data_IF_436472298793
#
_entry.id   IF_436472298793
#
_cell.length_a   1.000
_cell.length_b   1.000
_cell.length_c   1.000
_cell.angle_alpha   90.00
_cell.angle_beta   90.00
_cell.angle_gamma   90.00
#
_symmetry.space_group_name_H-M   'P 1'
#
loop_
_entity.id
_entity.type
_entity.pdbx_description
1 polymer ?
#
# COMPACT_ATOMS: atom_id res chain seq x y z
N UNK A 1 -72.21 -5.57 1.60
CA UNK A 1 -71.59 -6.78 1.41
C UNK A 1 -71.17 -6.89 0.21
N UNK A 2 -69.89 -7.12 -0.75
CA UNK A 2 -68.69 -7.04 -0.16
C UNK A 2 -67.57 -6.04 -1.25
N UNK A 3 -66.74 -6.44 -0.95
CA UNK A 3 -65.17 -6.67 -1.67
C UNK A 3 -64.63 -5.69 -1.88
N UNK A 4 -63.41 -5.42 -1.33
CA UNK A 4 -62.25 -4.97 -2.12
C UNK A 4 -61.26 -3.30 -2.21
N UNK A 5 -60.64 -3.23 -1.34
CA UNK A 5 -58.94 -3.38 -1.20
C UNK A 5 -58.21 -2.88 -1.82
N UNK A 6 -57.45 -1.51 -0.65
CA UNK A 6 -56.58 -1.12 -1.10
C UNK A 6 -55.38 -2.21 -2.08
N UNK A 7 -54.51 -1.44 -2.82
CA UNK A 7 -53.53 -1.81 -3.65
C UNK A 7 -52.49 -0.49 -3.82
N UNK A 8 -52.03 -0.03 -2.86
CA UNK A 8 -50.65 1.01 -2.64
C UNK A 8 -49.95 0.21 -3.52
N UNK A 9 -49.10 0.12 -4.69
CA UNK A 9 -48.05 -0.43 -5.57
C UNK A 9 -46.64 -0.41 -4.58
N UNK A 10 -46.50 -1.32 -3.92
CA UNK A 10 -44.96 -1.59 -3.99
C UNK A 10 -44.20 -2.30 -4.73
N UNK A 11 -43.54 -1.41 -5.30
CA UNK A 11 -42.58 -2.17 -6.50
C UNK A 11 -41.15 -2.87 -5.67
N UNK A 12 -41.53 -3.88 -5.48
CA UNK A 12 -39.95 -4.81 -4.94
C UNK A 12 -39.00 -4.40 -5.95
N UNK A 13 -37.78 -4.07 -6.27
CA UNK A 13 -36.52 -4.60 -6.95
C UNK A 13 -36.12 -5.49 -6.48
N UNK A 14 -36.21 -6.62 -6.80
CA UNK A 14 -35.65 -8.29 -6.93
C UNK A 14 -34.60 -8.21 -7.70
N UNK A 15 -33.00 -7.75 -7.44
CA UNK A 15 -31.95 -7.64 -7.54
C UNK A 15 -31.56 -9.06 -7.67
N UNK A 16 -31.88 -10.29 -8.66
CA UNK A 16 -31.30 -11.28 -8.94
C UNK A 16 -29.72 -10.93 -9.02
N UNK A 17 -28.76 -11.18 -7.92
CA UNK A 17 -27.45 -11.97 -7.91
C UNK A 17 -27.66 -13.85 -8.13
N UNK A 18 -27.48 -13.89 -9.63
CA UNK A 18 -27.31 -14.59 -10.36
C UNK A 18 -25.62 -14.94 -10.18
N UNK A 19 -25.56 -15.91 -8.72
CA UNK A 19 -24.68 -17.05 -8.31
C UNK A 19 -24.12 -17.60 -9.76
N UNK A 20 -22.62 -16.63 -10.28
CA UNK A 20 -22.71 -17.75 -11.62
C UNK A 20 -21.81 -19.14 -10.85
N UNK A 21 -22.52 -20.55 -11.46
CA UNK A 21 -22.31 -21.42 -10.65
C UNK A 21 -20.22 -21.64 -11.33
N UNK A 22 -19.64 -21.74 -10.34
CA UNK A 22 -18.07 -21.86 -10.14
C UNK A 22 -17.83 -22.82 -10.82
N UNK A 23 -17.56 -23.38 -12.09
CA UNK A 23 -17.22 -24.35 -12.08
C UNK A 23 -15.07 -24.72 -11.23
N UNK A 24 -15.63 -26.13 -10.34
CA UNK A 24 -14.07 -26.72 -10.69
C UNK A 24 -12.98 -26.39 -11.40
N UNK A 25 -11.78 -25.92 -10.77
CA UNK A 25 -10.98 -26.24 -11.90
C UNK A 25 -10.85 -26.84 -12.50
N UNK A 26 -10.38 -27.37 -13.62
CA UNK A 26 -10.34 -28.62 -14.22
C UNK A 26 -8.54 -28.95 -13.59
N UNK A 27 -8.34 -30.65 -13.30
CA UNK A 27 -7.51 -30.81 -13.12
C UNK A 27 -6.49 -31.33 -13.78
N UNK A 28 -6.36 -30.68 -15.32
CA UNK A 28 -5.39 -30.50 -16.27
C UNK A 28 -5.29 -29.03 -16.42
N UNK A 29 -4.86 -28.25 -15.32
CA UNK A 29 -4.69 -26.97 -15.80
C UNK A 29 -4.09 -26.42 -16.91
N UNK A 30 -4.69 -25.45 -18.21
CA UNK A 30 -4.06 -25.06 -18.72
C UNK A 30 -2.71 -24.19 -18.52
N UNK A 31 -1.85 -24.49 -19.02
CA UNK A 31 -0.44 -23.86 -18.79
C UNK A 31 0.02 -22.54 -18.87
N UNK A 32 -0.29 -21.45 -17.41
CA UNK A 32 -0.35 -19.91 -17.57
C UNK A 32 1.54 -19.80 -17.65
N UNK A 33 1.70 -18.32 -17.68
CA UNK A 33 2.80 -17.75 -18.15
C UNK A 33 2.68 -16.28 -17.13
N UNK A 34 3.78 -15.95 -17.09
CA UNK A 34 3.75 -14.41 -16.69
C UNK A 34 4.01 -13.67 -18.25
N UNK A 35 4.15 -14.08 -18.95
CA UNK A 35 4.73 -13.13 -20.38
C UNK A 35 4.56 -14.47 -21.61
N UNK A 36 4.09 -13.88 -22.75
CA UNK A 36 4.36 -14.40 -23.82
C UNK A 36 2.33 -14.67 -24.49
N UNK A 37 2.14 -15.51 -25.09
CA UNK A 37 0.65 -16.01 -25.65
C UNK A 37 -0.23 -16.23 -24.42
N UNK A 38 0.77 -17.11 -23.46
CA UNK A 38 -0.06 -17.55 -22.22
C UNK A 38 0.07 -16.43 -20.86
N UNK A 39 0.90 -15.51 -21.31
CA UNK A 39 0.90 -14.61 -20.23
C UNK A 39 -0.40 -14.02 -19.89
N UNK A 40 -0.35 -13.19 -18.53
CA UNK A 40 -1.59 -12.04 -17.65
C UNK A 40 -2.81 -11.74 -18.61
N UNK A 41 -2.08 -11.01 -19.30
CA UNK A 41 -3.32 -10.76 -20.50
C UNK A 41 -4.25 -11.45 -21.22
N UNK A 42 -3.61 -12.93 -21.38
CA UNK A 42 -4.58 -13.73 -21.56
C UNK A 42 -5.30 -15.07 -20.74
N UNK A 43 -4.49 -14.45 -19.30
CA UNK A 43 -5.31 -15.30 -17.79
C UNK A 43 -7.00 -15.26 -18.33
N UNK A 44 -7.81 -14.01 -17.98
CA UNK A 44 -8.97 -13.94 -18.34
C UNK A 44 -9.73 -14.88 -19.45
N UNK A 45 -9.14 -15.50 -20.38
CA UNK A 45 -9.56 -16.34 -21.36
C UNK A 45 -9.97 -17.75 -20.51
N UNK A 46 -9.28 -18.12 -20.32
CA UNK A 46 -8.80 -19.18 -19.15
C UNK A 46 -9.22 -19.83 -17.64
N UNK A 47 -8.96 -18.20 -17.00
CA UNK A 47 -9.67 -18.13 -15.81
C UNK A 47 -10.55 -17.05 -15.93
N UNK A 48 -11.47 -17.02 -16.04
CA UNK A 48 -12.44 -15.85 -15.84
C UNK A 48 -12.45 -14.55 -14.63
N UNK A 49 -12.31 -15.64 -13.78
CA UNK A 49 -11.73 -14.46 -12.67
C UNK A 49 -10.88 -13.58 -12.62
N UNK A 50 -10.17 -13.86 -13.40
CA UNK A 50 -8.60 -13.21 -13.85
C UNK A 50 -8.92 -11.48 -13.74
N UNK A 51 -10.13 -11.79 -14.86
CA UNK A 51 -10.92 -10.39 -15.60
C UNK A 51 -12.32 -9.83 -15.04
N UNK A 52 -12.02 -10.38 -13.60
CA UNK A 52 -13.30 -10.39 -12.75
C UNK A 52 -13.13 -9.00 -11.67
N UNK A 53 -13.59 -8.81 -10.61
CA UNK A 53 -13.98 -7.70 -9.38
C UNK A 53 -12.65 -7.70 -8.78
N UNK A 54 -12.47 -7.08 -7.89
CA UNK A 54 -11.88 -7.25 -6.75
C UNK A 54 -10.52 -7.86 -6.72
N UNK A 55 -9.53 -7.92 -7.91
CA UNK A 55 -8.02 -8.02 -8.44
C UNK A 55 -7.45 -7.46 -7.21
N UNK A 56 -6.05 -8.73 -7.40
CA UNK A 56 -4.65 -7.76 -6.81
C UNK A 56 -3.56 -7.88 -7.82
N UNK A 57 -2.58 -7.65 -7.43
CA UNK A 57 -1.98 -6.78 -6.70
C UNK A 57 -2.24 -5.41 -7.25
N UNK A 58 -1.99 -4.09 -6.44
CA UNK A 58 -2.81 -3.13 -6.30
C UNK A 58 -1.50 -2.14 -5.84
N UNK A 59 -2.02 -0.71 -6.11
CA UNK A 59 -1.35 0.28 -5.52
C UNK A 59 -1.49 0.82 -4.48
N UNK A 60 -1.17 1.14 -3.39
CA UNK A 60 -1.43 1.49 -2.28
C UNK A 60 -0.81 2.95 -1.89
N UNK A 61 -1.60 3.81 -2.06
CA UNK A 61 -1.07 5.12 -2.15
C UNK A 61 -1.86 6.03 -1.71
N UNK A 62 -1.78 7.11 -0.71
CA UNK A 62 -2.61 7.93 -0.04
C UNK A 62 -4.06 8.22 -0.04
N UNK A 63 -4.43 8.27 -1.76
CA UNK A 63 -6.11 8.52 -1.60
C UNK A 63 -6.98 7.49 -1.42
N UNK A 64 -6.38 6.16 -1.35
CA UNK A 64 -7.32 4.99 -1.01
C UNK A 64 -7.34 4.39 0.51
N UNK A 65 -6.28 5.21 1.23
CA UNK A 65 -5.74 4.46 2.33
C UNK A 65 -6.57 5.15 3.53
N UNK A 66 -6.92 4.70 4.63
CA UNK A 66 -8.10 4.64 5.72
C UNK A 66 -7.79 4.51 7.20
N UNK A 67 -7.43 4.78 8.05
CA UNK A 67 -7.26 4.68 9.16
C UNK A 67 -8.24 3.85 9.73
N UNK A 68 -7.89 2.48 10.39
CA UNK A 68 -9.00 1.99 11.03
C UNK A 68 -8.39 1.10 12.59
N UNK A 69 -8.76 2.06 13.49
CA UNK A 69 -8.83 1.65 15.03
C UNK A 69 -8.83 0.24 15.15
N UNK A 70 -9.73 -0.60 14.77
CA UNK A 70 -10.31 -1.83 14.62
C UNK A 70 -8.84 -3.01 14.27
N UNK A 71 -8.20 -2.52 13.58
CA UNK A 71 -6.88 -3.49 13.18
C UNK A 71 -5.86 -3.27 14.09
N UNK A 72 -5.99 -4.84 15.01
CA UNK A 72 -5.47 -5.06 15.69
C UNK A 72 -4.21 -5.56 15.42
N UNK A 73 -3.17 -5.68 16.04
CA UNK A 73 -1.85 -6.60 15.36
C UNK A 73 -2.21 -8.02 15.52
N UNK A 74 -2.04 -8.85 14.57
CA UNK A 74 -1.94 -10.37 14.15
C UNK A 74 -0.97 -10.78 15.10
N UNK A 75 -1.38 -12.20 15.71
CA UNK A 75 -0.52 -12.93 16.51
C UNK A 75 0.04 -13.81 15.46
N UNK A 76 1.27 -14.69 15.47
CA UNK A 76 1.71 -15.60 14.45
C UNK A 76 1.86 -16.60 15.30
N UNK A 77 0.93 -17.48 15.65
CA UNK A 77 0.75 -18.92 16.35
C UNK A 77 1.53 -20.46 15.51
N UNK A 78 2.64 -20.54 16.37
CA UNK A 78 3.04 -22.00 15.97
C UNK A 78 4.51 -21.82 14.91
N UNK A 79 4.56 -20.13 14.25
CA UNK A 79 5.73 -19.84 13.57
C UNK A 79 7.06 -20.43 13.80
N UNK A 80 7.68 -20.64 15.00
CA UNK A 80 8.91 -21.01 15.65
C UNK A 80 8.68 -22.54 15.15
N UNK A 81 9.14 -22.96 14.29
CA UNK A 81 9.02 -24.24 13.87
C UNK A 81 10.59 -24.34 14.52
N UNK A 82 10.84 -26.26 14.63
CA UNK A 82 11.83 -26.59 15.61
C UNK A 82 12.96 -27.08 14.18
N UNK A 83 13.98 -27.23 14.76
CA UNK A 83 15.14 -27.53 13.35
C UNK A 83 14.91 -28.82 13.44
N UNK A 84 14.19 -29.76 14.54
CA UNK A 84 14.24 -31.11 13.82
C UNK A 84 13.49 -31.54 12.80
N UNK A 85 12.28 -30.69 12.89
CA UNK A 85 10.93 -30.93 11.52
C UNK A 85 11.63 -30.12 9.93
N UNK A 86 10.86 -30.83 9.46
CA UNK A 86 11.37 -30.39 7.89
C UNK A 86 10.29 -29.41 7.03
N UNK A 87 10.93 -28.66 6.36
CA UNK A 87 10.22 -28.18 5.12
C UNK A 87 10.43 -28.99 4.03
N UNK A 88 9.06 -28.37 2.79
CA UNK A 88 9.66 -29.02 1.50
C UNK A 88 9.49 -27.65 0.42
N UNK A 89 10.98 -27.94 0.28
CA UNK A 89 11.54 -26.51 -0.39
C UNK A 89 10.90 -27.12 -2.36
N UNK A 90 10.09 -26.29 -3.06
CA UNK A 90 9.25 -26.72 -4.37
C UNK A 90 9.39 -25.79 -5.18
N UNK A 91 10.52 -26.32 -6.55
CA UNK A 91 9.76 -25.02 -8.01
C UNK A 91 8.73 -25.69 -8.20
N UNK A 92 7.58 -25.09 -8.22
CA UNK A 92 6.44 -25.55 -9.00
C UNK A 92 6.17 -25.13 -10.46
N UNK A 93 7.42 -24.22 -10.98
CA UNK A 93 7.34 -23.73 -12.32
C UNK A 93 6.55 -22.47 -12.05
N UNK A 94 6.15 -21.82 -11.15
CA UNK A 94 5.68 -20.39 -11.12
C UNK A 94 7.01 -19.44 -10.68
N UNK A 95 7.17 -20.48 -9.21
CA UNK A 95 7.89 -19.57 -7.52
C UNK A 95 8.63 -20.89 -7.42
N UNK A 96 9.58 -20.64 -6.99
CA UNK A 96 9.78 -21.41 -5.05
C UNK A 96 9.08 -20.81 -3.96
N UNK A 97 8.76 -22.14 -3.39
CA UNK A 97 7.46 -22.79 -2.66
C UNK A 97 7.58 -23.28 -1.61
N UNK A 98 7.87 -22.80 -0.25
CA UNK A 98 8.13 -23.96 1.11
C UNK A 98 7.00 -24.35 1.48
N UNK A 99 6.52 -25.32 1.72
CA UNK A 99 5.63 -25.89 1.96
C UNK A 99 5.60 -25.59 3.87
N UNK A 100 4.60 -25.45 4.51
CA UNK A 100 4.28 -24.90 5.76
C UNK A 100 3.76 -26.44 6.63
N UNK A 101 4.23 -26.83 7.50
CA UNK A 101 3.35 -27.97 8.45
C UNK A 101 2.64 -27.33 9.33
N UNK A 102 1.28 -28.58 9.68
CA UNK A 102 -0.30 -28.08 10.25
C UNK A 102 0.55 -27.52 11.77
N UNK A 103 -0.64 -26.91 12.22
CA UNK A 103 -0.33 -25.54 13.68
C UNK A 103 -0.13 -24.57 13.56
N UNK A 104 0.96 -24.18 12.39
CA UNK A 104 1.11 -22.60 12.14
C UNK A 104 -0.61 -21.92 11.91
N UNK A 105 -0.67 -21.03 12.61
CA UNK A 105 -1.29 -19.64 12.02
C UNK A 105 -1.60 -18.42 12.38
N UNK A 106 -2.67 -17.57 11.81
CA UNK A 106 -2.55 -16.64 11.93
C UNK A 106 -4.08 -16.12 13.28
N UNK A 107 -3.76 -15.35 14.55
CA UNK A 107 -4.81 -14.65 15.07
C UNK A 107 -4.92 -13.31 14.75
N UNK A 108 -6.51 -12.81 15.16
CA UNK A 108 -6.53 -11.34 14.93
C UNK A 108 -7.20 -11.26 13.31
N UNK A 109 -7.77 -12.31 12.95
CA UNK A 109 -9.03 -11.97 11.96
C UNK A 109 -9.99 -12.81 12.82
N UNK A 110 -11.21 -11.96 11.99
CA UNK A 110 -12.20 -12.99 12.48
C UNK A 110 -12.28 -14.40 12.83
N UNK A 111 -11.79 -15.65 11.49
CA UNK A 111 -11.76 -16.73 12.17
C UNK A 111 -9.89 -17.00 12.06
N UNK A 112 -9.84 -18.59 12.59
CA UNK A 112 -8.58 -18.84 12.66
C UNK A 112 -7.91 -18.98 11.17
N UNK A 113 -6.58 -18.46 10.80
CA UNK A 113 -6.14 -18.88 9.42
C UNK A 113 -5.20 -19.35 9.81
N UNK A 114 -5.04 -20.89 9.21
CA UNK A 114 -4.26 -21.64 9.09
C UNK A 114 -3.41 -22.05 7.69
N UNK A 115 -2.03 -21.69 8.34
CA UNK A 115 -1.28 -21.66 7.15
C UNK A 115 -0.19 -22.85 6.30
N UNK A 116 -0.04 -22.65 4.75
CA UNK A 116 -0.07 -23.44 4.01
C UNK A 116 0.77 -23.69 3.53
N UNK A 117 1.25 -22.40 2.83
CA UNK A 117 2.91 -22.46 2.04
C UNK A 117 3.42 -20.74 2.56
N UNK A 118 4.38 -20.96 1.93
CA UNK A 118 4.94 -19.27 1.28
C UNK A 118 5.52 -19.76 0.39
N UNK A 119 6.21 -18.29 -0.12
CA UNK A 119 6.25 -18.18 -2.09
C UNK A 119 6.68 -16.67 -2.11
N UNK A 120 7.79 -16.65 -3.32
CA UNK A 120 8.21 -15.34 -3.41
C UNK A 120 8.21 -14.70 -4.91
N UNK A 121 7.63 -13.72 -5.14
CA UNK A 121 8.03 -12.59 -6.62
C UNK A 121 8.86 -12.24 -6.37
N UNK A 122 9.22 -11.63 -8.06
CA UNK A 122 10.61 -11.00 -8.01
C UNK A 122 11.00 -10.49 -9.24
N UNK A 123 11.88 -9.45 -9.75
CA UNK A 123 11.99 -8.79 -11.25
C UNK A 123 12.83 -9.97 -11.98
N UNK A 124 13.80 -9.20 -12.47
CA UNK A 124 15.23 -9.73 -12.83
C UNK A 124 16.61 -8.91 -12.96
N UNK A 125 17.25 -9.30 -12.71
CA UNK A 125 19.02 -8.65 -12.52
C UNK A 125 19.13 -7.53 -13.31
N UNK A 126 18.38 -7.15 -14.69
CA UNK A 126 18.09 -5.87 -15.16
C UNK A 126 17.31 -5.17 -15.03
N UNK A 127 16.04 -4.76 -14.14
CA UNK A 127 15.26 -4.71 -13.87
C UNK A 127 14.72 -4.86 -12.23
N UNK A 128 15.42 -5.05 -11.46
CA UNK A 128 15.15 -5.97 -9.97
C UNK A 128 14.14 -5.17 -9.40
N UNK A 129 13.15 -4.97 -10.15
CA UNK A 129 11.93 -4.05 -9.02
C UNK A 129 10.89 -5.26 -9.59
N UNK A 130 10.59 -6.34 -8.68
CA UNK A 130 9.45 -7.28 -9.12
C UNK A 130 8.71 -7.70 -7.93
N UNK A 131 8.42 -6.99 -7.16
CA UNK A 131 6.92 -6.95 -6.24
C UNK A 131 6.06 -6.91 -6.63
N UNK A 132 4.76 -7.61 -6.53
CA UNK A 132 3.53 -7.21 -6.63
C UNK A 132 2.46 -5.81 -6.46
N UNK A 133 3.01 -6.03 -5.13
CA UNK A 133 2.12 -4.71 -4.41
C UNK A 133 3.00 -3.46 -4.90
N UNK A 134 2.90 -2.42 -4.80
CA UNK A 134 3.28 -1.08 -4.88
C UNK A 134 2.60 -0.28 -3.81
N UNK A 135 3.90 0.30 -4.01
CA UNK A 135 3.03 2.06 -2.84
C UNK A 135 3.76 3.53 -3.13
N UNK A 136 2.78 4.07 -3.28
CA UNK A 136 2.75 5.36 -3.98
C UNK A 136 3.62 5.09 -5.10
N UNK A 137 3.12 4.09 -5.95
CA UNK A 137 3.54 3.72 -7.42
C UNK A 137 5.16 2.83 -7.70
N UNK A 138 5.46 2.84 -6.38
CA UNK A 138 6.70 2.24 -7.09
C UNK A 138 7.10 0.90 -6.35
N UNK A 139 7.12 -0.08 -7.15
CA UNK A 139 7.83 -1.34 -6.78
C UNK A 139 9.30 -1.76 -5.88
N UNK A 140 8.87 -2.42 -5.06
CA UNK A 140 10.36 -3.43 -4.42
C UNK A 140 10.70 -4.25 -5.27
N UNK A 141 11.85 -4.84 -4.31
CA UNK A 141 12.52 -5.64 -5.15
C UNK A 141 12.11 -7.23 -5.54
N UNK A 142 11.30 -7.90 -4.36
CA UNK A 142 10.79 -8.61 -4.42
C UNK A 142 9.31 -8.78 -3.36
N UNK A 143 8.63 -9.69 -3.60
CA UNK A 143 7.42 -9.57 -2.34
C UNK A 143 7.43 -11.05 -1.99
N UNK A 144 7.57 -11.53 -0.62
CA UNK A 144 7.40 -12.75 0.02
C UNK A 144 5.65 -12.85 0.42
N UNK A 145 4.88 -13.73 0.10
CA UNK A 145 3.70 -13.76 0.61
C UNK A 145 3.34 -15.48 1.38
N UNK A 146 2.69 -15.41 2.37
CA UNK A 146 2.63 -16.41 3.25
C UNK A 146 1.24 -16.48 3.19
N UNK A 147 0.61 -17.97 2.58
CA UNK A 147 -0.73 -18.12 2.32
C UNK A 147 -1.32 -18.70 3.57
N UNK A 148 -2.80 -18.26 3.80
CA UNK A 148 -3.49 -19.09 4.98
C UNK A 148 -4.77 -19.48 4.66
N UNK A 149 -5.48 -20.49 4.73
CA UNK A 149 -6.97 -20.20 4.62
C UNK A 149 -7.76 -20.59 5.88
N UNK A 150 -9.42 -20.40 5.52
CA UNK A 150 -9.62 -20.28 7.05
C UNK A 150 -10.16 -21.29 7.72
N UNK A 151 -9.36 -22.06 8.53
CA UNK A 151 -9.26 -23.22 8.93
C UNK A 151 -10.97 -23.69 10.03
N UNK A 152 -11.46 -22.88 10.80
CA UNK A 152 -12.71 -22.71 11.07
C UNK A 152 -13.64 -23.28 10.22
N UNK A 153 -13.92 -22.49 9.04
CA UNK A 153 -14.92 -23.15 7.97
C UNK A 153 -14.88 -24.12 7.53
N UNK A 154 -13.54 -24.33 6.81
CA UNK A 154 -13.04 -25.24 5.55
C UNK A 154 -12.14 -26.12 5.79
N UNK A 155 -12.21 -27.41 5.38
CA UNK A 155 -11.48 -28.39 6.00
C UNK A 155 -9.65 -28.15 4.85
N UNK A 156 -9.58 -27.71 3.98
CA UNK A 156 -8.29 -27.42 3.08
C UNK A 156 -8.34 -26.14 2.55
N UNK A 157 -6.86 -25.84 2.38
CA UNK A 157 -6.84 -24.51 1.12
C UNK A 157 -7.36 -24.69 0.08
N UNK A 158 -7.74 -25.63 -0.54
CA UNK A 158 -8.49 -26.36 -2.23
C UNK A 158 -9.80 -26.12 -1.86
N UNK A 159 -10.57 -26.61 -1.02
CA UNK A 159 -11.38 -25.70 -1.15
C UNK A 159 -12.05 -24.05 -0.40
N UNK A 160 -11.23 -23.69 0.52
CA UNK A 160 -10.99 -22.52 0.99
C UNK A 160 -10.84 -21.06 -0.26
N UNK A 161 -10.06 -21.97 -0.93
CA UNK A 161 -9.91 -20.73 -2.42
C UNK A 161 -10.43 -20.09 -2.75
N UNK A 162 -11.89 -20.81 -3.29
CA UNK A 162 -13.10 -20.48 -3.89
C UNK A 162 -14.19 -20.13 -3.30
N UNK A 163 -14.02 -19.66 -1.98
CA UNK A 163 -14.68 -19.22 -1.02
C UNK A 163 -14.48 -17.89 -0.56
N UNK A 164 -15.50 -16.86 -0.63
CA UNK A 164 -15.38 -15.74 -0.08
C UNK A 164 -14.51 -15.56 1.73
N UNK A 165 -13.70 -14.71 1.45
CA UNK A 165 -12.44 -14.42 3.01
C UNK A 165 -12.17 -16.18 2.80
N UNK A 166 -11.60 -17.03 2.53
CA UNK A 166 -11.47 -18.35 2.11
C UNK A 166 -10.16 -18.29 2.98
N UNK A 167 -9.52 -17.54 1.95
CA UNK A 167 -8.14 -17.05 2.19
C UNK A 167 -7.44 -15.91 2.58
N UNK A 168 -6.13 -15.62 3.79
CA UNK A 168 -5.76 -14.90 3.89
C UNK A 168 -4.05 -15.11 3.69
N UNK A 169 -3.43 -13.48 3.12
CA UNK A 169 -1.93 -13.32 2.55
C UNK A 169 -1.68 -12.69 3.46
N UNK A 170 -0.32 -12.93 4.20
CA UNK A 170 0.55 -11.64 4.71
C UNK A 170 1.68 -11.38 3.23
N UNK A 171 2.12 -10.78 3.01
CA UNK A 171 2.27 -9.88 2.16
C UNK A 171 3.55 -9.29 2.84
N UNK A 172 4.94 -9.45 2.26
CA UNK A 172 6.13 -8.14 2.60
C UNK A 172 7.03 -8.31 1.53
N UNK A 173 7.11 -7.19 1.67
CA UNK A 173 7.96 -5.89 0.51
C UNK A 173 8.85 -6.63 0.79
N UNK A 174 9.70 -6.79 0.16
CA UNK A 174 11.37 -6.42 -0.26
C UNK A 174 12.54 -5.96 -0.88
N UNK A 175 13.33 -5.53 0.00
CA UNK A 175 14.00 -4.33 -0.82
C UNK A 175 15.78 -4.59 -0.85
N UNK A 176 16.57 -4.19 -1.65
CA UNK A 176 17.92 -4.29 -1.35
C UNK A 176 18.53 -3.45 -0.14
N UNK A 177 19.41 -4.32 0.17
CA UNK A 177 19.94 -3.53 1.76
C UNK A 177 21.02 -4.80 2.68
N UNK A 178 21.12 -4.78 3.56
CA UNK A 178 21.80 -5.58 4.48
C UNK A 178 21.67 -7.30 4.15
N UNK A 179 22.74 -8.06 4.33
CA UNK A 179 22.02 -9.29 3.82
C UNK A 179 21.60 -10.01 4.95
N UNK A 180 20.73 -10.69 4.84
CA UNK A 180 19.55 -11.12 5.71
C UNK A 180 19.79 -13.00 5.83
N UNK A 181 20.33 -13.61 7.52
CA UNK A 181 20.13 -14.71 7.55
C UNK A 181 19.20 -15.79 7.37
N UNK A 182 17.76 -15.15 7.82
CA UNK A 182 16.54 -15.43 7.79
C UNK A 182 16.17 -16.26 6.46
N UNK A 183 16.11 -14.87 5.84
CA UNK A 183 16.22 -15.24 3.99
C UNK A 183 17.12 -16.58 3.30
N UNK A 184 18.41 -16.38 3.73
CA UNK A 184 19.31 -17.03 3.34
C UNK A 184 19.32 -18.93 4.46
N UNK A 185 18.47 -18.69 4.91
CA UNK A 185 17.46 -20.33 5.42
C UNK A 185 16.94 -20.81 4.11
N UNK A 186 16.34 -19.90 3.38
CA UNK A 186 15.74 -20.97 1.85
C UNK A 186 16.49 -20.56 0.53
N UNK A 187 17.18 -19.05 0.45
CA UNK A 187 18.22 -18.93 -0.67
C UNK A 187 19.19 -19.57 -0.54
N UNK A 188 19.96 -20.58 0.23
CA UNK A 188 20.92 -21.21 -0.18
C UNK A 188 20.67 -22.73 -0.48
N UNK A 189 19.05 -23.06 -0.38
CA UNK A 189 19.14 -23.70 -0.90
C UNK A 189 18.32 -24.40 -2.41
N UNK A 190 18.44 -22.82 -3.20
CA UNK A 190 17.40 -22.26 -4.69
C UNK A 190 18.46 -23.42 -5.94
N UNK A 191 19.68 -23.68 -5.26
CA UNK A 191 20.37 -24.89 -6.51
C UNK A 191 20.17 -26.21 -6.51
N UNK A 192 19.19 -26.56 -5.57
CA UNK A 192 18.55 -27.50 -5.07
C UNK A 192 17.19 -27.83 -6.10
N UNK A 193 16.61 -26.88 -6.36
CA UNK A 193 15.79 -26.67 -6.70
C UNK A 193 15.52 -25.73 -7.86
N UNK A 194 16.24 -26.14 -9.03
CA UNK A 194 16.54 -25.22 -10.05
C UNK A 194 15.71 -24.98 -10.69
N UNK A 195 15.15 -26.47 -11.44
CA UNK A 195 14.04 -26.41 -12.52
C UNK A 195 12.46 -27.02 -11.80
N UNK A 196 11.51 -26.71 -12.59
CA UNK A 196 10.53 -27.32 -12.04
C UNK A 196 9.70 -29.06 -11.93
N UNK A 197 9.42 -28.87 -11.02
CA UNK A 197 9.10 -29.84 -10.09
C UNK A 197 10.19 -30.72 -8.77
N UNK A 198 11.45 -29.87 -9.41
CA UNK A 198 12.62 -30.44 -8.05
C UNK A 198 12.28 -29.96 -6.72
N UNK A 199 12.62 -30.92 -6.11
CA UNK A 199 11.82 -30.30 -4.19
C UNK A 199 13.42 -30.94 -3.61
N UNK A 200 13.30 -30.24 -2.47
CA UNK A 200 14.51 -30.36 -1.21
C UNK A 200 14.04 -30.25 -0.26
N UNK A 201 14.05 -31.44 1.04
CA UNK A 201 13.87 -30.90 2.42
C UNK A 201 14.73 -30.15 3.06
N UNK A 202 14.11 -29.22 3.61
CA UNK A 202 15.31 -28.08 4.49
C UNK A 202 14.80 -28.31 6.14
N UNK A 203 16.00 -27.68 6.70
CA UNK A 203 15.35 -27.81 8.47
C UNK A 203 14.52 -26.40 8.82
N UNK A 204 13.70 -26.91 10.05
CA UNK A 204 12.72 -26.07 10.35
C UNK A 204 13.57 -25.07 11.03
N UNK A 205 12.60 -23.45 10.79
CA UNK A 205 12.99 -22.33 11.11
C UNK A 205 11.75 -21.55 11.59
N UNK A 206 12.32 -20.42 11.95
CA UNK A 206 11.40 -19.15 12.88
C UNK A 206 10.51 -18.83 11.49
N UNK A 207 9.16 -18.82 11.30
CA UNK A 207 8.91 -18.06 9.78
C UNK A 207 8.77 -17.06 10.50
N UNK A 208 8.46 -16.07 11.63
CA UNK A 208 7.93 -14.72 12.15
C UNK A 208 9.76 -14.10 11.91
N UNK A 209 11.09 -14.76 11.54
CA UNK A 209 12.34 -13.97 10.98
C UNK A 209 11.92 -13.70 10.19
N UNK A 210 11.11 -13.66 9.12
CA UNK A 210 11.27 -13.46 7.60
C UNK A 210 9.89 -12.48 7.55
N UNK A 211 9.86 -11.88 8.53
CA UNK A 211 8.40 -10.79 8.63
C UNK A 211 9.03 -9.45 9.30
N UNK A 212 8.95 -8.34 8.65
CA UNK A 212 9.48 -6.54 8.61
C UNK A 212 9.12 -6.54 10.17
N UNK A 213 10.00 -5.60 10.65
CA UNK A 213 9.73 -4.68 12.12
C UNK A 213 8.49 -4.51 11.99
N UNK A 214 7.98 -3.64 13.31
CA UNK A 214 6.50 -3.57 13.59
C UNK A 214 5.54 -4.33 12.87
N UNK A 215 5.28 -5.44 12.66
CA UNK A 215 4.27 -6.11 12.07
C UNK A 215 3.16 -5.75 12.42
N UNK A 216 2.76 -4.58 13.90
CA UNK A 216 1.47 -4.38 13.81
C UNK A 216 1.17 -3.43 12.78
N UNK A 217 2.34 -2.82 11.67
CA UNK A 217 1.70 -1.68 10.82
C UNK A 217 1.54 -2.28 9.89
N UNK A 218 0.37 -2.17 9.05
CA UNK A 218 -0.10 -3.10 7.80
C UNK A 218 -1.16 -2.06 7.26
N UNK A 219 -1.56 -2.88 6.14
CA UNK A 219 -2.50 -2.50 4.70
C UNK A 219 -2.99 -3.75 5.36
N UNK A 220 -4.64 -3.61 4.81
CA UNK A 220 -5.40 -4.64 4.88
C UNK A 220 -6.06 -4.02 3.61
N UNK A 221 -6.90 -5.20 3.24
CA UNK A 221 -7.83 -5.22 2.06
C UNK A 221 -8.42 -6.61 1.68
N UNK A 222 -9.81 -6.49 0.86
CA UNK A 222 -10.31 -7.90 0.56
C UNK A 222 -9.97 -7.89 -1.24
N UNK A 223 -9.31 -8.71 -1.41
CA UNK A 223 -8.47 -8.75 -3.17
C UNK A 223 -8.56 -9.94 -3.57
N UNK A 224 -7.48 -10.55 -4.34
CA UNK A 224 -7.83 -12.28 -5.34
C UNK A 224 -6.48 -13.13 -4.92
N UNK A 225 -6.24 -13.65 -5.14
CA UNK A 225 -5.08 -14.56 -5.73
C UNK A 225 -4.35 -13.46 -7.07
N UNK A 226 -3.60 -13.47 -7.19
CA UNK A 226 -2.37 -12.74 -8.35
C UNK A 226 -2.11 -13.87 -9.00
N UNK A 227 -2.27 -14.79 -8.84
CA UNK A 227 -2.26 -16.16 -10.26
C UNK A 227 -3.59 -16.67 -10.40
N UNK A 228 -3.18 -17.02 -11.44
CA UNK A 228 -4.88 -18.21 -11.90
C UNK A 228 -4.83 -19.18 -10.90
N UNK A 229 -6.34 -19.04 -10.86
CA UNK A 229 -7.85 -19.22 -11.12
C UNK A 229 -8.06 -17.69 -11.03
N UNK A 230 -7.11 -16.60 -9.94
CA UNK A 230 -7.38 -15.51 -9.94
C UNK A 230 -8.63 -15.23 -8.75
N UNK A 231 -9.17 -16.08 -7.90
CA UNK A 231 -10.28 -16.32 -7.11
C UNK A 231 -10.06 -15.14 -6.00
N UNK A 232 -11.34 -13.86 -6.45
CA UNK A 232 -11.20 -12.61 -4.95
C UNK A 232 -11.94 -12.90 -4.07
N UNK A 233 -10.75 -14.46 -2.91
CA UNK A 233 -10.90 -14.75 -2.03
C UNK A 233 -10.36 -14.58 -0.72
N UNK A 234 -9.26 -13.61 -1.02
CA UNK A 234 -8.46 -13.23 -0.21
C UNK A 234 -8.26 -12.11 0.54
N UNK A 235 -7.77 -12.02 1.97
CA UNK A 235 -7.86 -11.38 2.85
C UNK A 235 -6.70 -10.64 2.62
N UNK A 236 -6.04 -9.41 1.95
CA UNK A 236 -4.54 -9.30 1.95
C UNK A 236 -4.36 -8.31 3.62
N UNK A 237 -3.13 -8.83 3.64
CA UNK A 237 -1.91 -7.79 4.96
C UNK A 237 -1.21 -8.02 4.19
N UNK A 238 -0.68 -6.28 4.02
CA UNK A 238 0.68 -6.04 3.58
C UNK A 238 1.10 -5.44 4.74
N UNK A 239 2.39 -5.80 4.86
CA UNK A 239 3.25 -5.11 5.71
C UNK A 239 3.74 -3.63 5.12
N UNK A 240 3.70 -2.77 6.34
CA UNK A 240 3.86 -1.04 6.04
C UNK A 240 5.81 -1.31 6.02
N UNK A 241 6.28 -1.87 7.15
CA UNK A 241 7.92 -2.32 6.52
C UNK A 241 7.77 -3.06 6.25
N UNK A 242 9.54 -3.08 4.86
CA UNK A 242 9.88 -3.62 4.12
C UNK A 242 11.58 -4.38 5.11
N UNK A 243 11.36 -5.97 4.49
CA UNK A 243 13.01 -6.90 4.87
C UNK A 243 13.82 -6.20 3.79
N UNK A 244 15.36 -6.25 4.54
CA UNK A 244 16.41 -6.11 3.53
C UNK A 244 17.04 -7.62 3.38
N UNK A 245 17.02 -7.52 2.22
CA UNK A 245 18.14 -8.79 1.38
C UNK A 245 19.37 -8.50 0.72
N UNK A 246 20.82 -8.97 1.08
CA UNK A 246 21.99 -8.40 0.26
C UNK A 246 21.49 -8.30 -1.42
N UNK A 247 22.45 -7.47 -1.82
CA UNK A 247 22.53 -7.68 -3.79
C UNK A 247 22.60 -8.92 -4.31
N UNK A 248 23.18 -9.82 -3.58
CA UNK A 248 23.97 -11.18 -3.70
C UNK A 248 22.62 -12.13 -3.40
N UNK A 249 21.84 -12.48 -2.09
CA UNK A 249 20.96 -12.77 -1.99
C UNK A 249 19.59 -12.71 -3.39
N UNK A 250 19.69 -11.24 -3.58
CA UNK A 250 18.28 -10.93 -4.37
C UNK A 250 18.76 -11.35 -6.01
N UNK A 251 20.20 -11.12 -6.04
CA UNK A 251 20.74 -12.02 -7.39
C UNK A 251 20.74 -13.15 -7.83
N UNK A 252 20.98 -14.41 -6.44
CA UNK A 252 20.26 -15.41 -6.67
C UNK A 252 19.37 -15.72 -6.54
N UNK A 253 17.78 -15.18 -5.95
CA UNK A 253 17.01 -15.24 -6.23
C UNK A 253 16.41 -14.83 -7.83
N UNK A 254 16.61 -13.90 -8.59
CA UNK A 254 16.62 -13.34 -9.84
C UNK A 254 17.42 -14.65 -10.92
N UNK A 255 18.24 -15.75 -10.81
CA UNK A 255 19.43 -16.12 -11.65
C UNK A 255 19.05 -17.91 -11.35
N UNK A 256 18.50 -18.14 -10.21
CA UNK A 256 18.67 -19.61 -9.93
C UNK A 256 17.70 -20.72 -10.31
N UNK A 257 16.87 -20.14 -10.95
CA UNK A 257 15.26 -20.86 -11.18
C UNK A 257 15.05 -21.00 -12.01
N UNK A 258 14.64 -22.22 -12.88
CA UNK A 258 13.51 -22.02 -14.36
C UNK A 258 12.44 -22.40 -13.84
N UNK A 259 11.46 -21.61 -14.99
CA UNK A 259 10.11 -22.19 -15.20
C UNK A 259 9.96 -23.49 -15.87
N UNK A 260 10.82 -24.26 -16.47
CA UNK A 260 11.05 -25.14 -17.62
C UNK A 260 11.38 -26.64 -16.25
N UNK A 261 11.32 -27.82 -16.80
CA UNK A 261 11.94 -29.07 -16.28
C UNK A 261 13.17 -28.91 -16.69
N UNK A 262 14.27 -29.54 -16.06
CA UNK A 262 15.49 -29.94 -16.26
C UNK A 262 15.85 -30.36 -17.93
N UNK A 263 15.06 -31.34 -18.26
CA UNK A 263 15.01 -31.75 -19.84
C UNK A 263 14.36 -31.07 -20.76
N UNK A 264 13.79 -30.09 -20.74
CA UNK A 264 13.26 -28.66 -21.86
C UNK A 264 14.41 -28.47 -22.58
N UNK A 265 13.83 -29.10 -24.11
CA UNK A 265 14.88 -28.04 -25.09
C UNK A 265 14.81 -26.48 -25.17
N UNK A 266 13.84 -25.74 -23.95
CA UNK A 266 14.01 -24.31 -24.50
C UNK A 266 14.07 -23.91 -23.27
N UNK A 267 14.62 -23.75 -22.07
CA UNK A 267 15.02 -24.10 -20.86
C UNK A 267 14.26 -22.17 -20.56
N UNK A 268 13.94 -21.73 -19.94
CA UNK A 268 13.12 -20.17 -19.67
C UNK A 268 13.65 -19.82 -17.97
N UNK A 269 14.48 -19.19 -17.88
CA UNK A 269 14.58 -18.29 -16.88
C UNK A 269 13.64 -18.26 -15.63
N UNK A 270 13.55 -18.27 -14.45
CA UNK A 270 11.85 -18.21 -13.79
C UNK A 270 12.51 -16.31 -13.11
N UNK A 271 12.15 -15.55 -14.17
CA UNK A 271 12.28 -14.11 -13.87
C UNK A 271 10.63 -13.52 -14.31
N UNK A 272 10.46 -11.86 -13.62
CA UNK A 272 9.47 -11.48 -13.90
C UNK A 272 8.13 -12.03 -13.60
N UNK A 273 8.50 -13.65 -12.58
CA UNK A 273 6.88 -13.93 -11.88
C UNK A 273 5.94 -13.19 -10.83
N UNK A 274 6.10 -12.00 -11.29
CA UNK A 274 4.49 -10.78 -10.68
C UNK A 274 3.83 -10.19 -11.78
N UNK A 275 2.79 -10.36 -11.38
CA UNK A 275 1.19 -9.68 -12.01
C UNK A 275 1.34 -8.12 -12.18
N UNK A 276 1.29 -7.67 -13.33
CA UNK A 276 1.21 -6.11 -13.03
C UNK A 276 -0.05 -5.72 -11.89
N UNK A 277 -0.41 -4.46 -11.88
CA UNK A 277 -1.13 -3.70 -10.86
C UNK A 277 -2.29 -3.53 -11.29
N UNK A 278 -3.36 -3.82 -10.67
CA UNK A 278 -4.97 -4.50 -11.17
C UNK A 278 -5.50 -2.67 -10.76
N UNK A 279 -6.59 -2.64 -11.02
CA UNK A 279 -7.48 -1.16 -10.70
C UNK A 279 -7.77 -1.60 -9.62
N UNK A 280 -8.24 -0.37 -9.01
CA UNK A 280 -8.83 -0.59 -7.86
C UNK A 280 -9.96 0.59 -7.66
N UNK A 281 -10.70 0.67 -8.53
CA UNK A 281 -11.94 1.92 -8.55
C UNK A 281 -12.93 1.50 -7.13
N UNK A 282 -13.03 2.64 -6.61
CA UNK A 282 -14.39 2.65 -5.55
C UNK A 282 -14.03 1.63 -4.23
N UNK A 283 -12.77 1.54 -4.10
CA UNK A 283 -12.66 0.58 -3.05
C UNK A 283 -11.66 1.29 -1.90
N UNK A 284 -11.59 0.97 -0.34
CA UNK A 284 -10.54 1.28 0.03
C UNK A 284 -9.99 0.45 1.06
N UNK A 285 -8.49 1.08 1.30
CA UNK A 285 -7.01 0.28 1.72
C UNK A 285 -7.53 0.38 3.57
N UNK A 286 -7.58 -0.47 4.00
CA UNK A 286 -7.47 0.13 5.45
C UNK A 286 -6.08 0.24 6.35
N UNK A 287 -5.49 0.57 7.11
CA UNK A 287 -4.00 1.12 7.75
C UNK A 287 -4.07 0.42 9.29
N UNK A 288 -3.36 0.00 9.73
CA UNK A 288 -3.09 -0.29 11.43
C UNK A 288 -2.99 0.97 12.02
N UNK A 289 -1.79 1.94 11.20
CA UNK A 289 -1.15 2.88 11.33
C UNK A 289 -1.65 4.12 11.40
N UNK A 290 -1.73 5.30 11.91
CA UNK A 290 -1.76 6.65 11.77
C UNK A 290 -0.49 7.01 10.88
N UNK A 291 -0.83 7.92 9.20
CA UNK A 291 -0.05 8.86 8.74
C UNK A 291 0.26 9.59 9.52
N UNK A 292 1.54 10.11 9.70
CA UNK A 292 2.03 11.27 10.55
C UNK A 292 1.56 12.03 9.18
N UNK A 293 0.30 12.90 9.85
CA UNK A 293 0.35 14.17 8.89
C UNK A 293 1.60 15.12 8.58
N UNK A 294 1.91 15.07 7.44
CA UNK A 294 3.15 16.06 7.26
C UNK A 294 2.93 17.75 7.40
N UNK A 295 3.12 17.96 9.07
CA UNK A 295 2.91 19.33 9.20
C UNK A 295 3.31 20.09 8.71
N UNK A 296 3.78 20.40 7.17
CA UNK A 296 4.24 21.38 6.63
C UNK A 296 2.81 21.57 5.56
N UNK A 297 2.11 21.24 5.28
CA UNK A 297 1.00 21.90 4.48
C UNK A 297 0.19 23.02 5.54
N UNK A 298 0.17 22.45 6.98
CA UNK A 298 -0.42 22.81 7.62
C UNK A 298 0.12 24.38 8.09
N UNK A 299 1.38 24.72 8.23
CA UNK A 299 2.38 25.19 8.29
C UNK A 299 2.27 26.27 7.64
N UNK A 300 2.57 25.98 6.19
CA UNK A 300 2.29 26.45 4.98
C UNK A 300 0.90 27.21 4.82
N UNK A 301 -0.52 26.68 5.14
CA UNK A 301 -1.72 27.23 5.14
C UNK A 301 -1.73 28.61 5.92
N UNK A 302 -0.62 28.03 7.45
CA UNK A 302 -0.82 29.53 8.82
C UNK A 302 -0.42 30.48 7.91
N UNK A 303 0.76 30.56 7.17
CA UNK A 303 1.81 31.30 6.92
C UNK A 303 0.97 32.11 5.08
N UNK A 304 0.61 31.34 5.15
CA UNK A 304 -0.31 32.40 4.12
C UNK A 304 -1.69 33.22 4.94
N UNK A 305 -2.30 32.33 5.28
CA UNK A 305 -3.09 33.28 5.99
C UNK A 305 -2.61 34.20 6.85
N UNK A 306 -1.52 34.18 7.81
CA UNK A 306 -0.99 35.35 8.74
C UNK A 306 -0.63 36.68 7.85
N UNK A 307 0.65 36.07 6.36
CA UNK A 307 1.24 37.15 5.56
C UNK A 307 -0.15 38.04 4.93
N UNK A 308 -1.46 37.27 4.71
CA UNK A 308 -2.00 37.77 3.80
C UNK A 308 -2.94 39.09 4.83
N UNK A 309 -3.22 38.25 6.24
CA UNK A 309 -3.45 39.60 7.54
C UNK A 309 -2.67 40.90 7.55
N UNK A 310 -1.77 40.36 7.41
CA UNK A 310 -0.49 41.49 7.56
C UNK A 310 -0.52 42.57 6.35
N UNK A 311 -0.36 42.11 5.27
CA UNK A 311 -0.94 43.16 3.70
C UNK A 311 -1.94 43.62 4.40
N UNK A 312 -2.77 43.15 4.85
CA UNK A 312 -4.67 43.95 4.81
C UNK A 312 -3.92 45.04 5.78
N UNK A 313 -3.68 44.61 6.59
CA UNK A 313 -3.29 45.70 8.08
C UNK A 313 -2.45 46.91 7.10
N UNK A 314 -1.44 46.05 6.73
CA UNK A 314 -0.50 47.27 6.09
C UNK A 314 -0.88 48.29 4.98
N UNK A 315 -2.32 47.60 4.10
CA UNK A 315 -2.98 48.40 3.62
C UNK A 315 -4.06 49.49 3.95
N UNK A 316 -4.59 48.88 4.79
CA UNK A 316 -5.09 50.45 6.12
C UNK A 316 -4.55 51.09 6.08
N UNK A 317 -3.48 50.84 7.46
CA UNK A 317 -2.75 51.66 7.77
C UNK A 317 -2.19 53.11 6.20
N UNK A 318 -1.66 52.30 5.14
CA UNK A 318 -1.13 53.95 4.05
C UNK A 318 -2.22 54.54 3.87
N UNK A 319 -3.75 53.77 3.44
CA UNK A 319 -4.91 54.20 3.23
C UNK A 319 -5.01 55.60 4.07
N UNK A 320 -4.68 55.32 5.69
CA UNK A 320 -5.29 56.54 6.50
C UNK A 320 -3.89 57.12 6.43
N UNK A 321 -3.13 56.91 6.17
CA UNK A 321 -1.85 57.61 6.20
C UNK A 321 -2.08 58.88 5.14
N UNK A 322 -2.17 58.21 3.59
CA UNK A 322 -2.83 58.84 2.71
C UNK A 322 -4.09 60.23 3.07
N UNK A 323 -5.34 59.13 3.60
CA UNK A 323 -6.54 60.26 3.96
C UNK A 323 -5.69 61.66 4.77
N UNK A 324 -5.10 61.28 6.39
CA UNK A 324 -4.57 62.10 7.37
C UNK A 324 -3.89 63.27 6.10
N UNK A 325 -2.56 62.47 5.05
CA UNK A 325 -1.90 63.46 4.44
C UNK A 325 -2.88 64.56 3.64
N UNK A 326 -4.06 64.02 2.69
CA UNK A 326 -4.69 64.73 1.96
C UNK A 326 -5.40 65.63 2.89
N UNK A 327 -6.09 65.51 4.28
CA UNK A 327 -7.17 66.42 4.83
C UNK A 327 -6.53 67.40 5.56
N UNK A 328 -5.10 67.03 5.69
CA UNK A 328 -3.69 68.22 6.46
C UNK A 328 -3.15 68.88 5.11
N UNK A 329 -2.69 68.48 3.76
CA UNK A 329 -3.09 69.78 2.77
C UNK A 329 -3.75 70.61 2.12
N UNK A 330 -5.24 70.27 2.74
CA UNK A 330 -6.21 70.77 2.32
C UNK A 330 -6.85 71.68 3.24
N UNK A 331 -6.19 71.70 4.46
CA UNK A 331 -5.81 72.80 5.83
C UNK A 331 -5.07 73.83 5.85
N UNK A 332 -3.87 73.32 4.88
CA UNK A 332 -3.28 74.37 4.77
C UNK A 332 -3.11 75.10 3.55
N UNK A 333 -3.96 75.22 2.73
CA UNK A 333 -4.33 75.39 1.39
C UNK A 333 -5.21 76.87 1.87
N UNK A 334 -5.94 76.28 2.97
CA UNK A 334 -6.99 77.15 3.56
C UNK A 334 -6.55 78.35 4.65
N UNK A 335 -5.63 78.63 5.04
CA UNK A 335 -4.92 78.91 6.13
C UNK A 335 -4.04 80.34 5.64
N UNK A 336 -3.97 80.21 3.59
CA UNK A 336 -2.96 81.11 3.54
C UNK A 336 -3.36 82.75 3.35
N UNK A 337 -4.17 83.11 3.90
CA UNK A 337 -4.78 84.32 3.44
C UNK A 337 -5.69 85.08 4.89
N UNK A 338 -4.65 85.59 5.50
CA UNK A 338 -4.76 86.06 6.51
C UNK A 338 -3.50 86.85 7.70
N UNK A 339 -3.44 88.15 7.85
CA UNK A 339 -2.61 88.67 9.03
C UNK A 339 -1.25 88.64 9.07
N UNK A 340 -0.43 89.41 9.01
CA UNK A 340 -0.57 91.02 9.15
C UNK A 340 0.81 91.24 10.25
N UNK A 341 1.67 91.92 9.42
CA UNK A 341 2.90 92.24 10.03
C UNK A 341 2.72 93.65 10.93
N UNK A 342 3.43 93.26 12.07
CA UNK A 342 3.51 94.74 12.88
C UNK A 342 4.83 94.55 13.63
N UNK A 343 5.86 95.75 12.86
CA UNK A 343 7.27 95.55 13.24
C UNK A 343 7.18 96.89 14.70
N UNK A 344 7.86 96.50 15.45
CA UNK A 344 8.38 97.51 16.82
C UNK A 344 9.68 97.55 16.82
N UNK A 345 10.33 98.24 16.78
CA UNK A 345 11.77 98.74 16.71
C UNK A 345 12.78 98.87 17.69
N UNK A 346 13.81 98.28 17.92
CA UNK A 346 14.30 98.78 19.50
C UNK A 346 15.09 99.79 19.86
N UNK A 347 15.39 100.75 20.16
CA UNK A 347 15.91 101.36 21.03
C UNK A 347 17.14 101.33 22.35
N UNK A 348 17.99 102.00 21.72
CA UNK A 348 18.84 101.71 23.00
C UNK A 348 19.70 102.82 23.14
N UNK A 349 20.10 103.25 24.43
CA UNK A 349 20.89 103.81 24.92
C UNK A 349 20.58 104.58 26.67
N UNK A 350 20.97 104.23 28.13
CA UNK A 350 22.05 104.49 28.16
C UNK A 350 22.73 105.63 28.61
N UNK A 351 22.70 105.83 30.20
CA UNK A 351 23.76 106.80 30.87
C UNK A 351 23.22 108.27 31.46
N UNK A 352 23.00 108.96 31.88
CA UNK A 352 23.77 108.66 33.40
C UNK A 352 23.19 109.82 34.86
N UNK A 353 23.89 110.07 35.74
CA UNK A 353 23.37 110.19 37.12
C UNK A 353 23.20 111.53 36.99
N UNK A 354 22.78 112.62 38.04
CA UNK A 354 22.87 113.37 38.98
C UNK A 354 22.65 114.84 39.35
N UNK A 355 21.86 115.82 39.60
CA UNK A 355 21.96 116.65 40.81
C UNK A 355 20.90 117.36 40.99
#
# INVERSE_FOLDING_TARGET
>A
MPHRSLHAGAVLLLLILKEQPSSPAPLNGFNWTYSGPDGEKSWPKNYPSCGGLMQSPIDLHGDILQYNASLVPLEFQGYNVSANEQFTLINDGHSVKLELPAGLHIQGLPSRYSAKQLHLHWGNQNDPHGSEHIVGGKHFAAELHIVHYNSDLYPSDIIASNKSGGLAVLAVLIEMGSFNPSYDKIFSHLQHVKYKDQKVHIPGFSIEELLPERPAEYYRYHGSLTTPPCHPTVIWTVFRNTVQVSRQQLLALETALYFTRENDPAPREMVNNFRGVQKFDERRVYISFQQEQDLTYAGLSLGIVLSGALAGVLGVCVILAVSIWLVRRKKSKKGGDNKGVIYKPAFKKETEAHA
#
